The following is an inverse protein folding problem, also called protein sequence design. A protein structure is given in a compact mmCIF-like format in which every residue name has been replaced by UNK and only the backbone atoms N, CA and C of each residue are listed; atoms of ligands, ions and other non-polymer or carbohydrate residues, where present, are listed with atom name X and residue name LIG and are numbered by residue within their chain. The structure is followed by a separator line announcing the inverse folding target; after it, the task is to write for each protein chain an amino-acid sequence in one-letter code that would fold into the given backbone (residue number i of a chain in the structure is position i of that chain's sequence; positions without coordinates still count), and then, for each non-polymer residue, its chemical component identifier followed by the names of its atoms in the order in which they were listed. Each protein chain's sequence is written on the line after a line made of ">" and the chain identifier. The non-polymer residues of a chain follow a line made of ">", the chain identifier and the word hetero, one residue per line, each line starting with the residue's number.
data_IF_295948569004
#
_entry.id   IF_295948569004
#
_cell.length_a   1.000
_cell.length_b   1.000
_cell.length_c   1.000
_cell.angle_alpha   90.00
_cell.angle_beta   90.00
_cell.angle_gamma   90.00
#
_symmetry.space_group_name_H-M   'P 1'
#
loop_
_entity.id
_entity.type
_entity.pdbx_description
1 polymer ?
#
# COMPACT_ATOMS: atom_id res chain seq x y z
N UNK A 1 -70.36 -13.90 -7.80
CA UNK A 1 -70.23 -12.76 -6.86
C UNK A 1 -69.49 -12.79 -6.23
N UNK A 2 -68.27 -11.94 -6.61
CA UNK A 2 -66.83 -11.57 -6.15
C UNK A 2 -66.70 -10.43 -5.18
N UNK A 3 -66.58 -10.57 -4.11
CA UNK A 3 -66.03 -9.02 -3.16
C UNK A 3 -65.08 -8.57 -3.55
N UNK A 4 -64.57 -7.44 -3.44
CA UNK A 4 -63.82 -5.92 -3.68
C UNK A 4 -62.83 -6.35 -3.14
N UNK A 5 -61.84 -5.50 -4.11
CA UNK A 5 -60.01 -5.12 -3.57
C UNK A 5 -59.92 -4.29 -2.80
N UNK A 6 -58.34 -4.19 -2.52
CA UNK A 6 -57.73 -3.19 -2.04
C UNK A 6 -57.56 -3.22 -0.35
N UNK A 7 -56.07 -3.73 -0.09
CA UNK A 7 -55.54 -3.45 1.21
C UNK A 7 -53.80 -3.48 0.57
N UNK A 8 -53.26 -2.64 0.10
CA UNK A 8 -51.93 -2.41 0.67
C UNK A 8 -51.15 -3.50 1.21
N UNK A 9 -50.16 -3.95 0.63
CA UNK A 9 -49.56 -5.13 1.95
C UNK A 9 -48.36 -3.62 2.06
N UNK A 10 -48.92 -2.54 2.92
CA UNK A 10 -48.30 -1.91 3.82
C UNK A 10 -47.37 -2.88 5.36
N UNK A 11 -46.31 -3.11 4.53
CA UNK A 11 -45.19 -3.74 4.97
C UNK A 11 -45.36 -2.95 6.77
N UNK A 12 -45.44 -3.32 7.96
CA UNK A 12 -45.71 -2.84 8.97
C UNK A 12 -44.42 -1.79 8.96
N UNK A 13 -44.64 -0.67 8.82
CA UNK A 13 -43.81 1.03 8.87
C UNK A 13 -43.12 1.48 10.43
N UNK A 14 -42.54 0.12 11.36
CA UNK A 14 -41.97 -0.13 12.32
C UNK A 14 -40.48 -0.16 12.44
N UNK A 15 -40.00 0.91 12.61
CA UNK A 15 -38.63 0.68 12.82
C UNK A 15 -37.25 0.05 12.43
N UNK A 16 -37.97 -0.92 11.01
CA UNK A 16 -36.85 -1.67 10.94
C UNK A 16 -36.25 -0.70 9.45
N UNK A 17 -36.61 0.24 8.42
CA UNK A 17 -35.79 1.25 7.74
C UNK A 17 -34.66 1.62 8.22
N UNK A 18 -34.52 2.28 9.66
CA UNK A 18 -33.87 2.85 9.81
C UNK A 18 -32.64 1.52 10.29
N UNK A 19 -33.15 0.50 10.95
CA UNK A 19 -32.04 0.05 11.11
C UNK A 19 -31.79 -0.93 9.80
N UNK A 20 -32.33 -1.07 9.13
CA UNK A 20 -32.06 -1.86 7.84
C UNK A 20 -30.67 -0.81 6.86
N UNK A 21 -31.03 0.60 6.69
CA UNK A 21 -30.32 1.45 6.54
C UNK A 21 -29.18 1.69 7.08
N UNK A 22 -28.91 1.41 8.43
CA UNK A 22 -28.04 1.06 9.47
C UNK A 22 -27.03 0.27 9.64
N UNK A 23 -27.82 -1.20 8.84
CA UNK A 23 -26.80 -2.41 8.61
C UNK A 23 -26.07 -2.50 7.73
N UNK A 24 -26.80 -1.84 6.48
CA UNK A 24 -26.28 -1.92 5.20
C UNK A 24 -25.18 -0.49 5.02
N UNK A 25 -24.29 0.46 5.56
CA UNK A 25 -24.39 1.26 5.87
C UNK A 25 -22.61 1.02 6.50
N UNK A 26 -23.13 0.03 7.84
CA UNK A 26 -21.84 -0.44 8.70
C UNK A 26 -21.79 -1.67 7.90
N UNK A 27 -22.49 -2.81 7.34
CA UNK A 27 -21.81 -3.49 6.40
C UNK A 27 -21.00 -3.13 5.03
N UNK A 28 -21.51 -2.29 4.79
CA UNK A 28 -20.45 -1.54 3.33
C UNK A 28 -18.83 -1.30 3.93
N UNK A 29 -18.77 -0.61 4.42
CA UNK A 29 -17.46 -0.12 5.63
C UNK A 29 -16.63 -1.42 6.17
N UNK A 30 -17.50 -2.41 6.66
CA UNK A 30 -16.53 -3.36 7.16
C UNK A 30 -15.86 -4.42 5.59
N UNK A 31 -17.17 -4.89 4.74
CA UNK A 31 -16.57 -5.07 3.58
C UNK A 31 -15.56 -4.11 2.95
N UNK A 32 -15.54 -2.85 2.49
CA UNK A 32 -14.17 -2.02 2.23
C UNK A 32 -12.98 -2.54 3.00
N UNK A 33 -13.33 -2.06 4.56
CA UNK A 33 -12.03 -2.54 5.00
C UNK A 33 -11.43 -4.13 5.37
N UNK A 34 -12.30 -4.48 4.79
CA UNK A 34 -12.04 -6.31 4.84
C UNK A 34 -11.32 -6.46 3.07
N UNK A 35 -12.17 -5.87 2.35
CA UNK A 35 -11.46 -5.75 1.26
C UNK A 35 -9.95 -5.10 0.48
N UNK A 36 -9.45 -3.82 1.40
CA UNK A 36 -8.58 -3.04 1.30
C UNK A 36 -7.29 -3.88 2.31
N UNK A 37 -7.58 -4.80 3.62
CA UNK A 37 -6.65 -5.44 4.16
C UNK A 37 -6.27 -6.86 3.22
N UNK A 38 -7.14 -7.38 2.60
CA UNK A 38 -6.71 -8.44 1.41
C UNK A 38 -5.92 -8.15 0.90
N UNK A 39 -5.97 -6.82 0.00
CA UNK A 39 -5.55 -6.23 -1.24
C UNK A 39 -3.78 -5.94 -0.28
N UNK A 40 -3.97 -5.52 0.67
CA UNK A 40 -2.89 -4.70 1.26
C UNK A 40 -1.67 -6.41 1.34
N UNK A 41 -2.32 -7.54 2.22
CA UNK A 41 -2.20 -8.64 2.55
C UNK A 41 -1.05 -8.77 1.43
N UNK A 42 -1.99 -9.11 -0.19
CA UNK A 42 -1.10 -9.48 -1.14
C UNK A 42 0.07 -8.38 -1.93
N UNK A 43 -0.30 -7.28 -1.54
CA UNK A 43 0.96 -6.11 -1.78
C UNK A 43 2.06 -6.60 -1.21
N UNK A 44 2.27 -6.69 0.37
CA UNK A 44 3.19 -7.52 0.85
C UNK A 44 3.82 -8.43 0.63
N UNK A 45 3.23 -9.44 0.02
CA UNK A 45 3.42 -10.78 -0.05
C UNK A 45 4.20 -10.31 -1.39
N UNK A 46 4.05 -9.92 -2.84
CA UNK A 46 4.73 -8.74 -3.69
C UNK A 46 6.01 -8.33 -3.47
N UNK A 47 5.75 -7.23 -2.15
CA UNK A 47 6.99 -6.36 -2.08
C UNK A 47 8.04 -7.48 -1.27
N UNK A 48 7.60 -8.57 -0.54
CA UNK A 48 8.46 -9.33 -0.08
C UNK A 48 9.07 -10.03 -0.76
N UNK A 49 8.72 -10.47 -2.03
CA UNK A 49 9.03 -11.07 -3.12
C UNK A 49 10.15 -10.16 -4.16
N UNK A 50 10.17 -8.98 -4.35
CA UNK A 50 10.75 -7.63 -4.69
C UNK A 50 12.02 -7.89 -3.83
N UNK A 51 11.79 -7.58 -2.62
CA UNK A 51 12.82 -7.28 -1.82
C UNK A 51 14.17 -8.89 -1.85
N UNK A 52 13.01 -10.00 -1.53
CA UNK A 52 14.04 -11.16 -1.89
C UNK A 52 14.53 -11.38 -3.21
N UNK A 53 14.22 -10.99 -4.31
CA UNK A 53 14.44 -10.76 -5.68
C UNK A 53 16.09 -9.91 -5.89
N UNK A 54 15.66 -8.61 -5.25
CA UNK A 54 17.07 -7.67 -5.11
C UNK A 54 18.20 -8.06 -4.08
N UNK A 55 17.71 -8.29 -3.00
CA UNK A 55 18.29 -9.34 -2.16
C UNK A 55 19.32 -10.17 -2.45
N UNK A 56 18.74 -11.50 -3.24
CA UNK A 56 19.87 -12.56 -4.05
C UNK A 56 20.49 -11.84 -4.87
N UNK A 57 19.88 -10.97 -5.89
CA UNK A 57 20.85 -10.07 -7.11
C UNK A 57 22.03 -9.30 -6.04
N UNK A 58 21.85 -8.68 -5.08
CA UNK A 58 22.82 -7.98 -4.25
C UNK A 58 23.76 -9.37 -4.05
N UNK A 59 23.89 -10.49 -3.24
CA UNK A 59 24.31 -11.57 -3.01
C UNK A 59 25.22 -12.20 -4.27
N UNK A 60 24.52 -12.61 -5.65
CA UNK A 60 24.81 -12.55 -6.88
C UNK A 60 26.23 -11.90 -7.64
N UNK A 61 26.42 -10.68 -7.13
CA UNK A 61 26.93 -9.54 -7.60
C UNK A 61 28.39 -9.40 -6.70
N UNK A 62 28.30 -9.93 -6.11
CA UNK A 62 29.39 -9.69 -4.32
C UNK A 62 30.15 -10.95 -4.96
N UNK A 63 30.86 -10.50 -6.69
CA UNK A 63 32.11 -11.24 -6.84
C UNK A 63 33.73 -10.62 -6.14
N UNK A 64 34.48 -10.94 -6.00
CA UNK A 64 35.56 -11.00 -5.08
C UNK A 64 36.26 -9.43 -6.07
N UNK A 65 36.30 -9.60 -7.33
CA UNK A 65 36.62 -8.35 -8.46
C UNK A 65 36.23 -6.98 -9.02
N UNK A 66 34.84 -7.29 -8.04
CA UNK A 66 34.05 -6.09 -8.61
C UNK A 66 34.07 -4.98 -7.47
N UNK A 67 33.86 -3.98 -7.74
CA UNK A 67 33.85 -2.25 -6.77
C UNK A 67 32.72 -3.05 -5.51
N UNK A 68 32.84 -2.95 -4.34
CA UNK A 68 32.18 -3.33 -3.20
C UNK A 68 30.59 -2.54 -3.65
N UNK A 69 30.03 -3.37 -3.36
CA UNK A 69 28.39 -3.04 -3.58
C UNK A 69 27.97 -2.03 -2.44
N UNK A 70 27.85 -0.72 -2.36
CA UNK A 70 27.73 0.05 -1.74
C UNK A 70 26.83 -0.63 -0.35
N UNK A 71 27.69 -0.36 0.78
CA UNK A 71 27.23 -0.69 2.00
C UNK A 71 25.53 -0.42 2.27
N UNK A 72 25.32 0.75 1.65
CA UNK A 72 24.21 1.49 1.83
C UNK A 72 22.84 1.01 1.26
N UNK A 73 23.05 -0.31 -0.16
CA UNK A 73 22.29 -0.97 -0.71
C UNK A 73 22.01 -2.31 0.49
N UNK A 74 22.62 -3.09 0.54
CA UNK A 74 22.50 -3.57 1.74
C UNK A 74 21.75 -3.54 3.28
N UNK A 75 22.22 -2.62 3.69
CA UNK A 75 21.25 -1.48 4.95
C UNK A 75 19.90 -1.29 4.40
N UNK A 76 19.92 -0.77 3.12
CA UNK A 76 18.26 -0.70 2.58
C UNK A 76 17.43 -1.37 2.82
N UNK A 77 18.15 -2.29 1.91
CA UNK A 77 17.59 -4.10 1.95
C UNK A 77 16.87 -4.58 3.17
N UNK A 78 17.74 -4.41 4.60
CA UNK A 78 17.39 -4.69 6.23
C UNK A 78 16.31 -3.69 6.72
N UNK A 79 16.43 -2.13 5.86
CA UNK A 79 15.68 -1.77 6.64
C UNK A 79 14.25 -2.14 5.82
N UNK A 80 14.00 -2.52 4.45
CA UNK A 80 12.97 -2.87 3.95
C UNK A 80 12.03 -3.54 4.48
N UNK A 81 13.33 -4.67 4.75
CA UNK A 81 12.73 -5.88 5.25
C UNK A 81 11.92 -5.86 6.86
N UNK A 82 12.67 -4.90 7.49
CA UNK A 82 12.00 -5.06 8.48
C UNK A 82 10.97 -3.87 8.66
N UNK A 83 10.74 -2.94 8.00
CA UNK A 83 9.37 -2.13 7.58
C UNK A 83 8.46 -3.31 7.51
N UNK A 84 8.44 -4.32 6.27
CA UNK A 84 7.16 -5.20 5.78
C UNK A 84 7.32 -5.88 7.00
N UNK A 85 7.93 -6.79 7.96
CA UNK A 85 7.41 -7.39 9.05
C UNK A 85 6.39 -6.10 10.02
N UNK A 86 7.12 -4.69 10.35
CA UNK A 86 5.82 -4.19 10.86
C UNK A 86 4.88 -3.53 10.48
N UNK A 87 4.63 -4.04 9.22
CA UNK A 87 3.54 -4.01 8.05
C UNK A 87 2.71 -4.95 8.63
N UNK A 88 3.21 -6.31 8.25
CA UNK A 88 2.80 -7.14 8.32
C UNK A 88 1.69 -7.86 10.12
N UNK A 89 2.42 -6.89 10.90
CA UNK A 89 2.09 -7.15 12.33
C UNK A 89 0.84 -6.30 12.31
N UNK A 90 1.23 -5.04 11.73
CA UNK A 90 0.12 -3.81 11.76
C UNK A 90 -1.08 -4.22 11.30
N UNK A 91 -1.09 -4.92 10.44
CA UNK A 91 -2.17 -5.40 9.81
C UNK A 91 -3.04 -6.47 10.99
N UNK A 92 -2.14 -7.32 10.94
CA UNK A 92 -2.95 -8.76 11.92
C UNK A 92 -3.45 -7.71 13.24
N UNK A 93 -3.11 -7.20 13.97
CA UNK A 93 -3.44 -6.30 15.06
C UNK A 93 -4.13 -5.03 14.79
N UNK A 94 -4.46 -5.16 13.43
CA UNK A 94 -5.23 -4.04 12.94
C UNK A 94 -5.04 -2.22 13.60
N UNK A 95 -3.77 -1.97 14.58
CA UNK A 95 -3.72 -1.05 15.11
C UNK A 95 -2.90 -0.06 14.75
N UNK A 96 -3.28 1.11 14.13
CA UNK A 96 -2.95 2.50 13.73
C UNK A 96 -1.80 2.39 13.74
N UNK A 97 -0.97 2.91 15.22
CA UNK A 97 -0.18 3.87 15.46
C UNK A 97 1.20 2.63 14.57
N UNK A 98 0.96 1.14 14.51
CA UNK A 98 2.03 0.07 13.80
C UNK A 98 1.83 0.47 12.82
N UNK A 99 0.86 0.69 12.04
CA UNK A 99 0.61 1.01 10.24
C UNK A 99 1.04 2.31 10.33
N UNK A 100 1.32 3.60 11.29
CA UNK A 100 1.95 4.65 10.71
C UNK A 100 3.05 4.38 10.73
N UNK A 101 3.71 3.37 11.70
CA UNK A 101 5.26 3.39 11.57
C UNK A 101 5.59 2.63 10.39
N UNK A 102 4.87 1.70 9.52
CA UNK A 102 4.80 1.20 8.40
C UNK A 102 4.95 2.29 7.32
N UNK A 103 3.93 2.95 7.54
CA UNK A 103 4.01 3.82 6.71
C UNK A 103 5.05 5.22 6.37
N UNK A 104 5.93 5.64 7.45
CA UNK A 104 6.91 6.67 7.90
C UNK A 104 7.77 5.32 7.36
N UNK A 105 8.72 4.57 7.76
CA UNK A 105 9.36 3.44 7.15
C UNK A 105 9.75 3.22 5.75
N UNK A 106 8.03 2.77 4.95
CA UNK A 106 8.02 2.44 3.69
C UNK A 106 8.26 4.23 3.18
N UNK A 107 7.86 4.99 3.32
CA UNK A 107 8.08 6.81 2.49
C UNK A 107 9.91 6.31 2.90
N UNK A 108 10.42 6.56 3.88
CA UNK A 108 11.91 6.75 3.90
C UNK A 108 12.66 5.90 3.09
N UNK A 109 12.09 4.24 3.19
CA UNK A 109 12.80 3.18 2.00
C UNK A 109 12.64 3.69 0.57
N UNK A 110 11.37 4.16 -0.05
CA UNK A 110 11.08 4.68 -1.42
C UNK A 110 11.88 5.64 -2.04
N UNK A 111 12.01 6.96 -0.76
CA UNK A 111 12.80 8.16 -1.04
C UNK A 111 14.26 7.26 -1.34
N UNK A 112 15.05 6.46 -0.28
CA UNK A 112 16.41 6.34 -0.42
C UNK A 112 16.35 4.96 -1.45
N UNK A 113 15.15 4.47 -2.29
CA UNK A 113 15.05 3.52 -3.70
C UNK A 113 15.18 4.62 -4.83
N UNK A 114 14.86 5.51 -4.78
CA UNK A 114 14.97 6.85 -5.55
C UNK A 114 16.03 6.78 -6.09
N UNK A 115 16.59 7.59 -5.07
CA UNK A 115 17.95 8.26 -4.83
C UNK A 115 18.87 7.35 -5.01
N UNK A 116 18.99 6.18 -5.04
CA UNK A 116 19.76 5.29 -5.36
C UNK A 116 19.48 5.11 -6.90
N UNK A 117 18.33 5.01 -7.29
CA UNK A 117 18.15 4.86 -8.66
C UNK A 117 18.40 5.56 -9.46
N UNK A 118 18.79 7.25 -8.94
CA UNK A 118 19.00 8.21 -9.71
C UNK A 118 20.71 8.40 -10.09
N UNK A 119 21.64 7.41 -8.75
CA UNK A 119 22.87 7.49 -9.17
C UNK A 119 23.39 5.86 -9.83
N UNK A 120 22.64 5.47 -10.24
CA UNK A 120 22.31 3.96 -10.77
C UNK A 120 22.87 4.31 -12.27
N UNK A 121 24.04 3.49 -12.77
CA UNK A 121 24.36 3.27 -14.45
C UNK A 121 23.48 3.43 -15.56
N UNK A 122 22.40 2.88 -15.62
CA UNK A 122 21.53 3.43 -16.10
C UNK A 122 20.74 4.83 -15.48
N UNK A 123 20.47 5.34 -14.91
CA UNK A 123 19.71 6.62 -14.84
C UNK A 123 21.06 7.45 -15.64
N UNK A 124 21.95 7.33 -15.26
CA UNK A 124 23.02 8.55 -16.08
C UNK A 124 23.16 8.30 -17.54
N UNK A 125 23.01 7.26 -17.84
CA UNK A 125 22.93 6.72 -19.73
C UNK A 125 20.93 7.34 -20.00
N UNK A 126 20.06 7.70 -19.13
CA UNK A 126 18.90 8.35 -19.77
C UNK A 126 19.26 9.75 -19.35
N UNK A 127 20.00 10.11 -18.35
CA UNK A 127 20.15 11.75 -18.42
C UNK A 127 21.24 12.34 -19.52
N UNK A 128 22.39 11.72 -19.96
CA UNK A 128 22.57 11.95 -21.03
C UNK A 128 21.93 11.85 -22.44
N UNK A 129 21.22 10.76 -22.48
CA UNK A 129 20.51 10.65 -23.61
C UNK A 129 19.48 11.83 -24.09
N UNK A 130 19.16 12.37 -22.28
CA UNK A 130 17.71 13.46 -22.45
C UNK A 130 18.82 14.72 -22.78
N UNK A 131 19.84 14.96 -22.33
CA UNK A 131 21.03 16.61 -22.49
C UNK A 131 21.65 16.65 -23.53
N UNK A 132 21.56 15.77 -24.36
CA UNK A 132 22.36 15.49 -25.93
C UNK A 132 21.73 16.63 -26.72
N UNK A 133 21.83 17.61 -27.56
CA UNK A 133 21.54 18.18 -28.26
C UNK A 133 20.43 17.47 -29.88
N UNK A 134 20.45 15.68 -29.64
CA UNK A 134 19.58 15.10 -30.38
C UNK A 134 18.82 13.83 -29.43
N UNK A 135 17.67 13.98 -29.10
CA UNK A 135 17.17 13.38 -28.58
C UNK A 135 16.79 11.30 -28.95
N UNK A 136 17.95 11.26 -28.71
CA UNK A 136 18.48 9.87 -29.04
C UNK A 136 17.95 8.85 -27.77
N UNK A 137 16.63 7.87 -28.52
CA UNK A 137 15.42 6.93 -27.77
C UNK A 137 16.13 5.69 -27.57
N UNK A 138 16.94 5.43 -28.71
CA UNK A 138 17.57 4.06 -28.12
C UNK A 138 18.41 3.60 -27.10
N UNK A 139 19.76 4.57 -26.49
CA UNK A 139 19.93 3.91 -25.93
C UNK A 139 18.97 4.26 -24.37
N UNK A 140 18.33 4.80 -24.60
CA UNK A 140 17.68 5.29 -23.36
C UNK A 140 16.85 3.67 -22.97
N UNK A 141 15.69 3.15 -24.11
CA UNK A 141 15.23 1.97 -24.84
C UNK A 141 16.06 0.80 -23.61
N UNK A 142 17.06 0.86 -24.28
CA UNK A 142 18.19 -0.13 -23.97
C UNK A 142 18.49 -0.30 -22.92
N UNK A 143 18.73 0.88 -21.81
CA UNK A 143 19.01 1.27 -20.72
C UNK A 143 17.57 0.77 -19.48
N UNK A 144 16.60 0.93 -20.07
CA UNK A 144 15.64 0.80 -19.75
C UNK A 144 15.05 -1.09 -19.73
N UNK A 145 15.62 -1.55 -21.03
CA UNK A 145 15.43 -3.07 -21.18
C UNK A 145 16.21 -4.03 -19.95
N UNK A 146 17.28 -3.44 -19.78
CA UNK A 146 18.06 -3.85 -18.60
C UNK A 146 17.04 -4.60 -17.74
N UNK A 147 16.93 -5.84 -17.31
CA UNK A 147 15.59 -6.57 -16.34
C UNK A 147 16.47 -5.93 -14.94
N UNK A 148 17.45 -5.56 -14.72
CA UNK A 148 17.91 -4.74 -12.98
C UNK A 148 16.84 -3.18 -12.97
N UNK A 149 16.49 -2.46 -14.11
CA UNK A 149 16.15 -1.26 -13.97
C UNK A 149 14.48 -1.22 -14.12
N UNK A 150 14.28 -2.78 -14.96
CA UNK A 150 12.63 -3.29 -14.97
C UNK A 150 12.11 -3.75 -13.73
N UNK A 151 13.19 -4.15 -13.37
CA UNK A 151 12.98 -4.98 -11.29
C UNK A 151 12.95 -3.71 -10.07
N UNK A 152 13.33 -2.94 -10.62
CA UNK A 152 13.50 -1.63 -9.51
C UNK A 152 12.18 -0.46 -10.07
N UNK A 153 11.51 -0.50 -11.11
CA UNK A 153 10.97 0.43 -11.31
C UNK A 153 9.30 -0.10 -10.99
N UNK A 154 9.51 -2.17 -11.02
CA UNK A 154 8.10 -2.45 -10.30
C UNK A 154 8.25 -2.41 -9.11
N UNK A 155 9.52 -2.42 -8.14
CA UNK A 155 9.02 -2.15 -7.16
C UNK A 155 8.95 -1.52 -6.15
N UNK A 156 9.20 -0.43 -7.25
CA UNK A 156 9.11 0.96 -7.11
C UNK A 156 7.10 1.39 -7.01
N UNK A 157 7.11 0.46 -7.92
CA UNK A 157 6.06 0.92 -8.70
C UNK A 157 4.69 0.36 -7.34
N UNK A 158 4.72 -0.91 -6.78
CA UNK A 158 4.23 -1.92 -5.81
C UNK A 158 4.34 -1.42 -4.42
N UNK A 159 5.84 -0.85 -4.06
CA UNK A 159 5.66 -0.18 -2.91
C UNK A 159 4.82 1.28 -3.21
N UNK A 160 4.74 1.92 -3.70
CA UNK A 160 3.49 2.95 -3.93
C UNK A 160 2.20 3.02 -4.09
N UNK A 161 1.84 1.99 -4.92
CA UNK A 161 0.42 1.05 -4.07
C UNK A 161 0.28 0.77 -2.84
N UNK A 162 1.27 0.09 -2.08
CA UNK A 162 1.18 -0.26 -0.99
C UNK A 162 1.24 0.58 0.20
N UNK A 163 1.89 1.66 -0.12
CA UNK A 163 1.80 3.31 0.47
C UNK A 163 0.03 3.73 0.86
N UNK A 164 -0.30 4.03 -0.78
CA UNK A 164 -1.62 4.61 -0.99
C UNK A 164 -2.81 3.94 -0.51
N UNK A 165 -2.86 2.48 -0.14
CA UNK A 165 -4.14 1.70 0.00
C UNK A 165 -3.56 1.52 1.72
N UNK A 166 -2.40 1.76 2.04
CA UNK A 166 -2.35 1.91 3.67
C UNK A 166 -2.81 2.98 3.65
N UNK A 167 -2.69 3.99 3.60
CA UNK A 167 -2.49 5.66 3.92
C UNK A 167 -4.63 5.33 3.91
N UNK A 168 -4.98 4.83 2.87
CA UNK A 168 -6.77 4.70 2.70
C UNK A 168 -6.93 3.80 3.62
N UNK A 169 -6.48 2.84 4.31
CA UNK A 169 -7.03 1.99 5.51
C UNK A 169 -6.89 2.73 6.83
N UNK A 170 -5.72 3.49 6.91
CA UNK A 170 -5.54 4.35 8.49
C UNK A 170 -6.83 5.08 8.29
N UNK A 171 -6.95 5.91 7.10
CA UNK A 171 -7.74 7.20 7.10
C UNK A 171 -9.31 6.83 7.83
N UNK A 172 -9.57 4.95 6.87
CA UNK A 172 -10.98 4.37 7.41
C UNK A 172 -10.88 4.12 8.57
N UNK A 173 -10.00 3.17 9.42
CA UNK A 173 -9.77 2.99 10.64
C UNK A 173 -10.15 4.32 11.62
N UNK A 174 -9.22 5.30 11.23
CA UNK A 174 -10.01 6.48 11.96
C UNK A 174 -11.04 7.49 12.41
N UNK A 175 -11.66 7.36 11.07
CA UNK A 175 -13.09 7.61 10.89
C UNK A 175 -14.16 6.75 11.57
N UNK A 176 -13.64 5.41 12.13
CA UNK A 176 -14.35 4.27 12.74
C UNK A 176 -14.62 4.81 14.38
N UNK A 177 -13.14 4.96 15.00
CA UNK A 177 -13.36 5.18 15.97
C UNK A 177 -13.25 6.97 16.72
N UNK A 178 -13.59 7.49 15.61
CA UNK A 178 -14.23 8.88 16.71
C UNK A 178 -15.82 9.02 16.17
N UNK A 179 -16.42 7.98 15.69
CA UNK A 179 -17.59 7.87 15.71
C UNK A 179 -18.34 7.03 16.90
N UNK A 180 -17.22 5.83 17.10
CA UNK A 180 -17.53 5.24 18.33
C UNK A 180 -17.11 5.78 19.40
N UNK A 181 -16.51 6.73 19.41
CA UNK A 181 -15.74 7.72 20.95
C UNK A 181 -17.41 8.46 20.93
N UNK A 182 -17.97 9.64 19.88
CA UNK A 182 -19.06 9.91 20.45
C UNK A 182 -20.01 9.39 20.38
N UNK A 183 -20.57 8.37 19.89
CA UNK A 183 -21.56 7.55 20.75
C UNK A 183 -21.47 6.82 21.88
N UNK A 184 -20.47 6.71 22.63
CA UNK A 184 -20.13 6.73 23.72
C UNK A 184 -19.95 7.58 25.03
N UNK A 185 -19.62 9.19 24.11
CA UNK A 185 -20.06 9.91 24.89
C UNK A 185 -21.45 10.61 25.11
N UNK A 186 -22.37 10.24 24.15
CA UNK A 186 -23.79 11.03 23.73
C UNK A 186 -24.16 9.63 24.74
N UNK A 187 -24.08 8.47 25.20
CA UNK A 187 -24.59 7.54 25.87
C UNK A 187 -24.63 7.89 27.31
N UNK A 188 -22.93 8.16 27.73
CA UNK A 188 -22.76 8.61 29.40
C UNK A 188 -23.89 10.38 29.32
N UNK A 189 -24.08 10.73 28.20
CA UNK A 189 -24.87 12.53 28.53
C UNK A 189 -26.29 12.54 29.22
N UNK A 190 -27.04 11.03 28.40
CA UNK A 190 -28.01 10.98 28.19
C UNK A 190 -29.11 9.73 29.71
N UNK A 191 -27.86 9.98 30.43
CA UNK A 191 -28.42 9.37 31.76
C UNK A 191 -28.47 10.15 32.57
#
# INVERSE_FOLDING_TARGET
>A
MAPSRRGSTSRPTGTDGTDHQFRMVTEERYKLIASAKAILKKLFLFQGLFLLMRGILTMMNQDEDGPPLPRVTSNLTLVGGVALLAGTVGLQYSSAPILRIYLVLSLASLWATIANSLESPYALKIKDALGGSKFDLDPAVNALADPAAVLDICGIFVLSLAVYTTVNLVYALRAGRKKTAQTAVKSKKGE
#
